data_IF_942111684748
#
_entry.id   IF_942111684748
#
_cell.length_a   1.000
_cell.length_b   1.000
_cell.length_c   1.000
_cell.angle_alpha   90.00
_cell.angle_beta   90.00
_cell.angle_gamma   90.00
#
_symmetry.space_group_name_H-M   'P 1'
#
loop_
_entity.id
_entity.type
_entity.pdbx_description
1 polymer ?
#
# COMPACT_ATOMS: atom_id res chain seq x y z
N UNK A 1 4.24 4.22 8.57
CA UNK A 1 5.29 3.93 7.35
C UNK A 1 6.35 3.57 8.75
N UNK A 2 6.87 2.78 7.80
CA UNK A 2 8.63 2.06 8.13
C UNK A 2 9.72 2.79 7.74
N UNK A 3 10.87 2.75 8.39
CA UNK A 3 11.90 2.67 7.74
C UNK A 3 12.25 0.93 7.46
N UNK A 4 12.38 1.51 5.78
CA UNK A 4 12.63 -0.02 5.34
C UNK A 4 14.53 -0.41 5.79
N UNK A 5 15.21 0.76 5.55
CA UNK A 5 16.73 0.09 6.34
C UNK A 5 16.31 -0.33 7.56
N UNK A 6 16.13 0.44 8.41
CA UNK A 6 15.65 -0.39 9.72
C UNK A 6 15.10 -1.45 10.34
N UNK A 7 14.36 -2.06 9.30
CA UNK A 7 13.43 -3.42 8.76
C UNK A 7 14.25 -4.13 8.47
N UNK A 8 15.00 -3.87 7.58
CA UNK A 8 16.21 -5.07 7.18
C UNK A 8 16.75 -5.38 8.02
N UNK A 9 17.74 -4.02 8.60
CA UNK A 9 18.89 -4.37 9.72
C UNK A 9 18.09 -5.18 11.22
N UNK A 10 16.53 -5.34 11.47
CA UNK A 10 16.13 -5.80 12.58
C UNK A 10 16.05 -7.49 12.08
N UNK A 11 15.46 -7.74 10.57
CA UNK A 11 15.55 -9.30 9.59
C UNK A 11 16.56 -9.67 9.84
N UNK A 12 17.42 -8.62 9.35
CA UNK A 12 19.37 -9.56 9.36
C UNK A 12 19.89 -9.85 10.51
N UNK A 13 19.64 -9.35 11.00
CA UNK A 13 20.39 -9.31 12.74
C UNK A 13 19.05 -10.35 13.97
N UNK A 14 18.02 -10.76 13.21
CA UNK A 14 16.78 -11.36 14.05
C UNK A 14 16.63 -10.74 15.15
N UNK A 15 16.38 -9.54 15.44
CA UNK A 15 15.76 -8.74 16.32
C UNK A 15 14.35 -9.07 16.56
N UNK A 16 13.64 -9.55 15.05
CA UNK A 16 12.20 -10.08 15.16
C UNK A 16 12.18 -11.44 13.95
N UNK A 17 11.18 -12.07 14.41
CA UNK A 17 11.17 -13.30 13.90
C UNK A 17 11.17 -13.49 12.07
N UNK A 18 10.12 -12.37 11.67
CA UNK A 18 10.08 -12.30 10.29
C UNK A 18 8.77 -10.99 10.03
N UNK A 19 8.55 -10.60 8.91
CA UNK A 19 8.06 -9.91 8.33
C UNK A 19 7.12 -10.01 7.25
N UNK A 20 5.58 -9.84 6.62
CA UNK A 20 4.93 -9.82 5.76
C UNK A 20 4.73 -8.42 5.10
N UNK A 21 5.49 -8.26 3.40
CA UNK A 21 5.60 -7.37 2.80
C UNK A 21 4.64 -7.35 1.64
N UNK A 22 3.72 -6.21 1.67
CA UNK A 22 3.05 -6.14 0.27
C UNK A 22 3.14 -4.71 -0.47
N UNK A 23 4.45 -4.04 0.45
CA UNK A 23 4.62 -2.72 -0.17
C UNK A 23 5.88 -2.35 0.20
N UNK A 24 6.39 -1.58 -1.06
CA UNK A 24 7.92 -1.12 -0.57
C UNK A 24 8.00 0.57 -1.03
N UNK A 25 9.60 1.17 -0.30
CA UNK A 25 9.42 2.58 -0.41
C UNK A 25 9.66 3.16 -2.18
N UNK A 26 10.12 2.03 -3.11
CA UNK A 26 10.51 1.97 -4.41
C UNK A 26 9.88 0.35 -4.76
N UNK A 27 8.58 0.93 -6.07
CA UNK A 27 8.15 0.12 -6.30
C UNK A 27 8.30 -0.04 -7.82
N UNK A 28 7.73 -1.40 -9.01
CA UNK A 28 8.15 -2.83 -7.99
C UNK A 28 9.64 -3.00 -7.09
N UNK A 29 10.01 -3.94 -6.03
CA UNK A 29 10.64 -4.03 -5.42
C UNK A 29 12.28 -4.15 -6.38
N UNK A 30 13.40 -3.24 -6.04
CA UNK A 30 14.37 -3.60 -6.91
C UNK A 30 15.17 -4.93 -6.84
N UNK A 31 15.25 -5.96 -8.16
CA UNK A 31 16.02 -7.21 -8.24
C UNK A 31 17.44 -7.14 -7.25
N UNK A 32 18.14 -5.93 -6.89
CA UNK A 32 19.32 -5.37 -5.74
C UNK A 32 18.99 -5.55 -4.25
N UNK A 33 17.35 -5.21 -4.19
CA UNK A 33 16.91 -5.03 -2.75
C UNK A 33 17.39 -6.22 -1.72
N UNK A 34 17.87 -5.71 -0.67
CA UNK A 34 18.15 -6.86 0.54
C UNK A 34 17.17 -7.11 1.19
N UNK A 35 16.10 -6.77 0.64
CA UNK A 35 14.73 -7.58 1.19
C UNK A 35 14.70 -9.40 0.63
N UNK A 36 15.34 -9.37 -0.37
CA UNK A 36 15.66 -10.48 -1.23
C UNK A 36 16.11 -11.22 -0.35
N UNK A 37 17.20 -11.20 0.46
CA UNK A 37 18.43 -11.98 0.89
C UNK A 37 17.84 -12.23 2.85
N UNK A 38 16.46 -11.57 3.09
CA UNK A 38 15.87 -11.62 4.62
C UNK A 38 15.58 -13.18 3.70
N UNK A 39 15.52 -14.28 4.48
CA UNK A 39 14.80 -14.95 4.63
C UNK A 39 13.39 -15.54 5.45
N UNK A 40 13.56 -14.68 6.55
CA UNK A 40 12.68 -14.42 7.22
C UNK A 40 11.60 -13.56 6.95
N UNK A 41 12.00 -12.59 5.89
CA UNK A 41 10.65 -11.92 5.09
C UNK A 41 10.14 -12.58 3.97
N UNK A 42 8.70 -12.08 4.04
CA UNK A 42 7.68 -13.33 3.25
C UNK A 42 7.20 -12.05 2.35
N UNK A 43 7.71 -11.81 1.24
CA UNK A 43 7.43 -10.41 0.15
C UNK A 43 6.16 -11.31 -0.91
N UNK A 44 5.44 -9.96 -1.03
CA UNK A 44 4.16 -10.27 -1.65
C UNK A 44 4.73 -8.75 -2.69
N UNK A 45 4.07 -9.14 -3.98
CA UNK A 45 4.24 -7.88 -4.65
C UNK A 45 2.33 -7.00 -4.42
N UNK A 46 2.42 -6.31 -4.25
CA UNK A 46 1.72 -4.63 -4.04
C UNK A 46 -0.09 -4.83 -4.28
N UNK A 47 -0.60 -5.92 -4.54
CA UNK A 47 -1.73 -6.86 -4.44
C UNK A 47 -2.66 -7.28 -3.19
N UNK A 48 -2.24 -6.95 -1.99
CA UNK A 48 -3.28 -7.30 -0.80
C UNK A 48 -4.52 -6.47 -0.61
N UNK A 49 -4.87 -5.10 -1.54
CA UNK A 49 -5.60 -4.46 -1.86
C UNK A 49 -6.56 -5.46 -3.02
N UNK A 50 -6.38 -5.90 -4.09
CA UNK A 50 -6.46 -6.23 -5.23
C UNK A 50 -7.37 -7.44 -4.44
N UNK A 51 -8.75 -7.59 -4.75
CA UNK A 51 -9.96 -8.58 -3.83
C UNK A 51 -11.03 -8.57 -4.82
N UNK A 52 -11.11 -9.71 -5.45
CA UNK A 52 -12.26 -10.19 -6.74
C UNK A 52 -13.61 -8.96 -7.24
N UNK A 53 -14.01 -8.15 -5.97
CA UNK A 53 -14.58 -7.13 -5.42
C UNK A 53 -14.32 -6.16 -5.81
N UNK A 54 -13.17 -5.53 -5.37
CA UNK A 54 -12.37 -4.58 -5.49
C UNK A 54 -13.04 -2.94 -6.84
N UNK A 55 -12.75 -3.72 -7.88
CA UNK A 55 -13.06 -3.26 -9.06
C UNK A 55 -14.05 -2.59 -9.27
N UNK A 56 -15.30 -3.88 -8.93
CA UNK A 56 -17.29 -2.94 -8.63
C UNK A 56 -17.33 -1.92 -8.10
N UNK A 57 -16.39 -2.29 -6.31
CA UNK A 57 -16.60 -1.12 -5.27
C UNK A 57 -15.92 0.64 -5.89
N UNK A 58 -14.46 -0.05 -6.42
CA UNK A 58 -14.10 1.26 -6.63
C UNK A 58 -15.16 2.25 -8.27
N UNK A 59 -15.29 1.52 -9.23
CA UNK A 59 -16.13 1.80 -10.28
C UNK A 59 -17.75 2.28 -9.35
N UNK A 60 -18.38 2.34 -8.54
CA UNK A 60 -19.56 2.33 -8.18
C UNK A 60 -19.47 3.42 -7.49
N UNK A 61 -18.36 3.83 -6.56
CA UNK A 61 -17.93 5.25 -6.15
C UNK A 61 -17.28 6.46 -6.75
N UNK A 62 -16.26 5.94 -7.34
CA UNK A 62 -16.27 6.29 -8.73
C UNK A 62 -17.72 6.98 -9.56
N UNK A 63 -18.05 6.39 -10.33
CA UNK A 63 -19.43 6.84 -10.98
C UNK A 63 -20.69 7.90 -10.14
N UNK A 64 -20.56 7.21 -8.44
CA UNK A 64 -21.72 8.51 -7.93
C UNK A 64 -21.19 10.00 -7.34
N UNK A 65 -19.42 9.69 -7.36
CA UNK A 65 -18.77 10.63 -7.61
C UNK A 65 -18.66 11.61 -8.37
N UNK A 66 -18.93 11.05 -9.84
CA UNK A 66 -18.59 11.73 -11.21
C UNK A 66 -19.90 12.69 -10.91
N UNK A 67 -21.37 12.12 -10.99
CA UNK A 67 -22.51 12.02 -10.92
C UNK A 67 -22.58 13.23 -9.88
N UNK A 68 -22.25 13.68 -8.24
CA UNK A 68 -21.84 14.77 -7.40
C UNK A 68 -21.60 15.69 -8.06
N UNK A 69 -19.95 15.51 -8.47
CA UNK A 69 -19.10 16.34 -9.23
C UNK A 69 -19.97 17.08 -10.36
N UNK A 70 -20.65 16.60 -11.17
CA UNK A 70 -21.43 17.35 -12.21
C UNK A 70 -22.64 17.77 -11.62
N UNK A 71 -22.95 17.82 -10.52
CA UNK A 71 -24.31 18.45 -9.82
C UNK A 71 -23.71 19.47 -8.81
N UNK A 72 -22.52 19.48 -8.99
CA UNK A 72 -21.53 20.60 -7.85
C UNK A 72 -22.22 20.28 -6.09
N UNK A 73 -22.00 19.00 -5.55
CA UNK A 73 -22.64 18.29 -4.93
C UNK A 73 -21.35 18.08 -4.11
N UNK A 74 -21.36 17.57 -2.50
CA UNK A 74 -20.33 16.99 -2.11
C UNK A 74 -19.16 15.82 -2.51
N UNK A 75 -18.53 15.47 -2.45
CA UNK A 75 -17.95 14.50 -3.58
C UNK A 75 -17.63 13.19 -1.86
N UNK A 76 -18.55 11.95 -1.80
CA UNK A 76 -18.08 10.97 -0.78
C UNK A 76 -16.30 10.90 -0.80
N UNK A 77 -15.70 10.68 0.35
CA UNK A 77 -14.05 10.14 0.86
C UNK A 77 -13.32 11.27 0.21
N UNK A 78 -14.07 12.44 0.75
CA UNK A 78 -13.10 13.76 0.22
C UNK A 78 -12.01 14.27 0.99
N UNK A 79 -10.33 13.67 0.22
CA UNK A 79 -9.85 13.46 0.95
C UNK A 79 -8.91 14.96 1.28
N UNK A 80 -8.83 14.99 2.48
CA UNK A 80 -8.21 16.71 2.80
C UNK A 80 -6.82 16.80 3.02
N UNK A 81 -5.86 17.22 1.97
CA UNK A 81 -4.41 17.16 1.97
C UNK A 81 -3.89 18.14 3.20
N UNK A 82 -4.36 19.20 3.75
CA UNK A 82 -4.00 19.79 4.63
C UNK A 82 -4.32 19.08 6.27
N UNK A 83 -4.93 18.55 6.62
CA UNK A 83 -5.34 17.58 7.49
C UNK A 83 -4.49 16.15 7.89
N UNK A 84 -3.50 16.31 6.78
CA UNK A 84 -2.61 15.16 7.05
C UNK A 84 -2.46 13.69 6.90
N UNK A 85 -1.99 12.86 7.19
CA UNK A 85 -2.51 11.57 7.70
C UNK A 85 -2.11 11.41 8.62
#
# INVERSE_FOLDING_TARGET
MVDEAALIRALKENWIAGAGLDVFEKEPLPSDSALWQCENALIAPHVSGATPHYDDRAVELFCENLRRYLRGDELLNLVNLEKGY
#
